data_IF_712551594361
#
_entry.id   IF_712551594361
#
_cell.length_a   1.000
_cell.length_b   1.000
_cell.length_c   1.000
_cell.angle_alpha   90.00
_cell.angle_beta   90.00
_cell.angle_gamma   90.00
#
_symmetry.space_group_name_H-M   'P 1'
#
loop_
_entity.id
_entity.type
_entity.pdbx_description
1 polymer ?
#
# COMPACT_ATOMS: atom_id res chain seq x y z
N UNK A 1 9.43 1.22 27.56
CA UNK A 1 10.45 1.61 27.16
C UNK A 1 11.66 -0.21 27.38
N UNK A 2 12.44 0.04 26.30
CA UNK A 2 12.74 -1.78 26.72
C UNK A 2 14.60 -1.73 27.99
N UNK A 3 14.72 -2.34 28.57
CA UNK A 3 15.90 -2.44 29.53
C UNK A 3 17.16 -2.51 28.82
N UNK A 4 18.12 -1.71 29.27
CA UNK A 4 19.68 -1.26 28.83
C UNK A 4 20.06 -2.14 28.38
N UNK A 5 19.97 -3.33 29.54
CA UNK A 5 20.29 -4.41 29.63
C UNK A 5 19.99 -5.34 28.22
N UNK A 6 18.85 -5.27 27.64
CA UNK A 6 18.32 -6.12 27.11
C UNK A 6 19.09 -5.65 25.30
N UNK A 7 18.95 -4.18 25.68
CA UNK A 7 19.23 -3.23 24.24
C UNK A 7 20.98 -3.69 23.96
N UNK A 8 21.50 -4.19 25.25
CA UNK A 8 23.05 -4.14 24.85
C UNK A 8 23.15 -5.49 23.86
N UNK A 9 22.13 -6.35 24.45
CA UNK A 9 22.25 -7.90 24.18
C UNK A 9 21.61 -7.96 22.51
N UNK A 10 21.20 -6.71 21.79
CA UNK A 10 20.20 -6.44 20.46
C UNK A 10 21.48 -5.82 20.14
N UNK A 11 22.81 -5.57 20.52
CA UNK A 11 23.48 -4.57 19.26
C UNK A 11 23.89 -5.43 18.48
N UNK A 12 23.57 -5.18 16.93
CA UNK A 12 23.69 -5.74 15.86
C UNK A 12 25.20 -6.67 15.73
N UNK A 13 25.90 -5.80 15.43
CA UNK A 13 27.48 -6.48 15.44
C UNK A 13 28.29 -7.35 16.36
N UNK A 14 28.25 -8.76 16.43
CA UNK A 14 28.63 -9.52 17.40
C UNK A 14 30.13 -8.86 18.25
N UNK A 15 30.88 -7.88 16.99
CA UNK A 15 32.37 -7.89 17.67
C UNK A 15 32.24 -6.43 18.42
N UNK A 16 31.26 -5.33 17.63
CA UNK A 16 30.93 -4.16 18.53
C UNK A 16 30.39 -4.36 20.05
N UNK A 17 29.66 -5.64 20.20
CA UNK A 17 28.57 -6.15 21.10
C UNK A 17 29.63 -6.53 22.84
N UNK A 18 31.07 -6.99 22.30
CA UNK A 18 31.91 -6.84 23.68
C UNK A 18 32.07 -5.39 23.60
N UNK A 19 32.19 -4.58 22.96
CA UNK A 19 32.58 -2.97 23.50
C UNK A 19 31.48 -2.44 24.20
N UNK A 20 30.36 -2.39 24.03
CA UNK A 20 29.09 -1.97 24.11
C UNK A 20 28.57 -2.72 25.78
N UNK A 21 29.31 -4.30 25.69
CA UNK A 21 29.02 -4.53 27.07
C UNK A 21 29.79 -3.98 27.87
N UNK A 22 31.32 -3.56 27.77
CA UNK A 22 32.17 -2.83 28.52
C UNK A 22 32.39 -1.24 29.12
N UNK A 23 31.51 -0.90 28.04
CA UNK A 23 30.64 0.37 28.06
C UNK A 23 29.49 0.28 29.63
N UNK A 24 28.34 -0.77 29.26
CA UNK A 24 27.79 -1.27 30.30
C UNK A 24 28.44 -1.33 31.51
N UNK A 25 29.37 -2.41 31.48
CA UNK A 25 29.82 -2.95 32.61
C UNK A 25 30.79 -1.36 33.84
N UNK A 26 31.34 -0.15 32.62
CA UNK A 26 31.97 0.92 33.31
C UNK A 26 30.55 1.49 33.71
N UNK A 27 29.54 1.66 33.26
CA UNK A 27 28.36 2.31 34.01
C UNK A 27 27.63 1.93 34.83
N UNK A 28 27.61 0.67 35.07
CA UNK A 28 26.98 0.02 36.57
C UNK A 28 27.92 -0.29 37.66
N UNK A 29 29.76 0.16 37.22
CA UNK A 29 30.36 0.57 38.07
C UNK A 29 30.38 1.66 38.91
N UNK A 30 29.99 2.31 38.62
CA UNK A 30 29.97 4.01 38.41
C UNK A 30 31.30 5.01 37.74
N UNK A 31 31.87 4.68 37.11
CA UNK A 31 32.82 4.69 35.96
C UNK A 31 32.67 5.72 34.57
N UNK A 32 31.72 6.77 34.95
CA UNK A 32 31.27 7.44 34.27
C UNK A 32 31.32 8.20 32.95
N UNK A 33 33.26 8.16 33.28
CA UNK A 33 33.82 8.80 32.07
C UNK A 33 34.37 7.40 31.09
N UNK A 34 34.95 6.52 31.77
CA UNK A 34 35.30 5.45 30.79
C UNK A 34 33.73 4.71 30.17
N UNK A 35 32.60 5.04 31.09
CA UNK A 35 31.32 4.48 30.00
C UNK A 35 31.37 5.19 28.71
N UNK A 36 31.53 6.52 28.50
CA UNK A 36 31.32 7.85 27.65
C UNK A 36 32.41 7.41 26.47
N UNK A 37 33.70 7.37 27.36
CA UNK A 37 34.43 6.69 25.72
C UNK A 37 34.60 5.24 25.43
N UNK A 38 34.44 4.33 26.02
CA UNK A 38 33.85 2.90 25.17
C UNK A 38 32.35 3.27 24.63
N UNK A 39 31.57 3.98 24.81
CA UNK A 39 30.46 3.92 24.47
C UNK A 39 30.95 4.94 22.52
N UNK A 40 31.81 5.78 22.94
CA UNK A 40 31.79 6.74 21.73
C UNK A 40 32.83 5.47 20.32
N UNK A 41 34.15 4.67 21.29
CA UNK A 41 34.35 3.74 20.39
C UNK A 41 33.74 2.54 19.62
N UNK A 42 32.51 2.32 20.48
CA UNK A 42 31.84 1.52 20.01
C UNK A 42 31.09 2.16 18.70
N UNK A 43 30.50 3.02 19.08
CA UNK A 43 29.61 3.93 17.73
C UNK A 43 30.59 4.16 16.62
N UNK A 44 31.94 4.30 16.78
CA UNK A 44 32.82 4.17 15.17
C UNK A 44 33.50 2.96 15.06
N UNK A 45 33.31 1.80 15.70
CA UNK A 45 33.34 0.64 14.82
C UNK A 45 32.88 -0.10 14.52
N UNK A 46 31.46 0.24 15.04
CA UNK A 46 30.10 0.00 14.07
C UNK A 46 29.53 1.01 13.10
N UNK A 47 29.94 2.07 13.01
CA UNK A 47 29.83 2.80 11.45
C UNK A 47 31.09 2.30 10.71
N UNK A 48 32.12 1.88 11.29
CA UNK A 48 33.29 1.54 10.34
C UNK A 48 32.86 -0.15 9.47
N UNK A 49 31.98 -0.72 10.74
CA UNK A 49 31.86 -2.40 9.95
C UNK A 49 30.62 -2.11 9.20
N UNK A 50 29.23 -1.44 9.44
CA UNK A 50 28.28 -1.03 8.55
C UNK A 50 28.73 -0.11 7.13
N UNK A 51 29.75 0.65 6.89
CA UNK A 51 30.50 0.96 6.17
C UNK A 51 31.38 -0.09 5.10
N UNK A 52 31.82 -1.17 5.80
CA UNK A 52 32.08 -1.94 5.24
C UNK A 52 30.89 -3.08 4.62
N UNK A 53 29.89 -3.39 5.43
CA UNK A 53 29.09 -4.35 4.63
C UNK A 53 28.06 -3.65 3.53
N UNK A 54 28.02 -2.33 3.93
CA UNK A 54 27.50 -1.61 2.53
C UNK A 54 28.24 -1.35 1.36
N UNK A 55 29.52 -1.31 1.50
CA UNK A 55 30.46 -1.33 0.42
C UNK A 55 30.33 -2.55 -0.64
N UNK A 56 30.39 -3.64 0.26
CA UNK A 56 30.53 -5.26 -0.58
C UNK A 56 28.98 -4.68 -0.40
N UNK A 57 28.16 -4.93 -0.71
CA UNK A 57 26.78 -4.77 -1.06
C UNK A 57 26.61 -3.80 -2.44
N UNK A 58 27.53 -2.99 -2.95
CA UNK A 58 27.66 -2.40 -3.75
C UNK A 58 27.33 -0.69 -3.22
N UNK A 59 27.01 -0.30 -2.59
CA UNK A 59 26.97 1.66 -2.41
C UNK A 59 28.14 2.17 -2.89
N UNK A 60 27.90 2.99 -3.33
CA UNK A 60 29.00 4.02 -3.81
C UNK A 60 29.17 5.00 -2.87
N UNK A 61 28.62 5.26 -1.84
CA UNK A 61 28.84 6.22 -1.04
C UNK A 61 29.87 5.61 -0.04
N UNK A 62 30.17 4.50 0.21
CA UNK A 62 30.41 3.88 1.33
C UNK A 62 32.04 4.06 1.05
N UNK A 63 32.36 3.65 -0.20
CA UNK A 63 33.77 3.67 -0.53
C UNK A 63 34.61 4.18 0.06
N UNK A 64 34.25 5.98 0.27
CA UNK A 64 35.74 6.37 0.40
C UNK A 64 35.97 6.39 1.91
N UNK A 65 34.97 6.23 2.75
CA UNK A 65 35.25 6.05 4.14
C UNK A 65 36.14 4.73 4.14
N UNK A 66 35.52 3.81 3.79
CA UNK A 66 36.03 2.27 3.69
C UNK A 66 37.79 2.36 2.91
N UNK A 67 38.01 3.12 2.24
CA UNK A 67 39.22 3.22 1.62
C UNK A 67 40.09 4.25 2.28
N UNK A 68 39.63 5.72 2.88
CA UNK A 68 40.11 6.00 3.64
C UNK A 68 40.71 5.27 4.91
N UNK A 69 39.71 3.93 5.58
CA UNK A 69 40.38 2.99 7.10
C UNK A 69 41.45 2.06 6.23
N UNK A 70 41.03 1.39 4.87
CA UNK A 70 42.37 0.55 4.59
C UNK A 70 43.80 1.34 4.18
N UNK A 71 43.48 2.18 3.68
CA UNK A 71 44.91 3.69 3.94
C UNK A 71 45.73 3.67 4.94
N UNK A 72 44.80 3.94 6.24
CA UNK A 72 45.01 3.92 7.37
C UNK A 72 45.81 2.83 8.43
N UNK A 73 45.38 0.94 7.73
CA UNK A 73 45.99 0.32 8.05
C UNK A 73 46.98 -0.50 7.63
N UNK A 74 47.59 0.09 6.26
CA UNK A 74 48.62 0.15 4.93
C UNK A 74 49.39 1.12 5.59
N UNK A 75 49.15 2.20 6.17
CA UNK A 75 50.43 3.33 7.15
C UNK A 75 51.15 3.24 7.88
N UNK A 76 52.39 3.90 8.10
CA UNK A 76 52.99 3.52 9.50
C UNK A 76 52.11 4.38 10.43
N UNK A 77 52.40 3.86 11.74
CA UNK A 77 51.61 3.76 12.85
C UNK A 77 51.29 5.21 13.27
N UNK A 78 52.24 6.34 12.54
CA UNK A 78 52.15 8.07 13.14
C UNK A 78 50.82 8.28 11.89
N UNK A 79 51.24 7.84 10.83
CA UNK A 79 49.88 8.39 9.64
C UNK A 79 49.07 7.57 9.72
N UNK A 80 49.03 6.35 10.19
CA UNK A 80 47.85 5.66 10.04
C UNK A 80 46.87 6.07 11.63
N UNK A 81 47.46 6.54 12.46
CA UNK A 81 46.90 7.10 13.95
C UNK A 81 46.57 8.72 13.14
N UNK A 82 46.85 9.32 12.19
CA UNK A 82 46.65 10.72 11.97
C UNK A 82 45.12 10.38 11.05
N UNK A 83 45.22 9.59 10.58
CA UNK A 83 43.82 9.18 9.37
C UNK A 83 42.83 8.83 9.85
N UNK A 84 43.32 7.73 10.92
CA UNK A 84 42.18 7.27 11.52
C UNK A 84 41.66 8.69 12.80
N UNK A 85 42.34 9.09 13.22
CA UNK A 85 41.79 10.34 13.92
C UNK A 85 40.47 11.52 13.34
N UNK A 86 41.25 11.95 11.53
CA UNK A 86 40.22 12.03 10.91
C UNK A 86 38.80 11.61 10.40
N UNK A 87 39.26 9.95 10.36
CA UNK A 87 37.86 9.34 9.81
C UNK A 87 36.99 9.22 11.51
N UNK A 88 37.46 9.11 12.36
CA UNK A 88 36.52 9.40 14.12
C UNK A 88 35.61 10.64 14.08
N UNK A 89 36.45 11.86 13.74
CA UNK A 89 35.85 12.99 13.61
C UNK A 89 34.93 13.04 12.63
N UNK A 90 34.76 12.51 11.41
CA UNK A 90 33.68 12.77 9.94
C UNK A 90 32.73 11.85 10.33
N UNK A 91 32.83 10.46 11.07
CA UNK A 91 31.73 9.08 10.70
C UNK A 91 30.55 9.78 11.38
N UNK A 92 30.57 10.82 12.22
CA UNK A 92 28.83 11.30 12.18
C UNK A 92 28.47 11.66 10.90
N UNK A 93 29.27 12.38 10.47
CA UNK A 93 28.29 13.16 8.76
C UNK A 93 28.38 11.98 7.79
N UNK A 94 29.19 10.61 8.05
CA UNK A 94 29.72 9.83 7.30
C UNK A 94 28.36 8.58 7.64
N UNK A 95 27.46 8.68 8.75
CA UNK A 95 26.81 7.85 9.42
C UNK A 95 25.40 8.37 8.90
N UNK A 96 25.22 9.99 8.86
CA UNK A 96 24.21 10.75 8.24
C UNK A 96 24.22 10.31 6.51
N UNK A 97 25.15 10.64 6.08
CA UNK A 97 25.63 10.70 4.46
C UNK A 97 25.09 8.67 3.55
N UNK A 98 25.37 8.21 4.74
CA UNK A 98 25.32 6.39 4.82
C UNK A 98 24.29 6.08 5.24
N UNK A 99 23.03 7.39 5.39
CA UNK A 99 21.78 6.81 5.78
C UNK A 99 21.14 6.22 7.33
N UNK A 100 22.50 5.76 7.85
CA UNK A 100 22.60 5.09 9.25
C UNK A 100 21.62 5.78 9.93
N UNK A 101 21.82 7.07 10.49
CA UNK A 101 21.21 7.64 11.05
C UNK A 101 20.80 8.77 10.62
N UNK A 102 19.71 9.66 11.45
CA UNK A 102 19.47 11.10 10.37
C UNK A 102 19.96 12.33 11.58
N UNK A 103 19.30 13.61 11.05
CA UNK A 103 19.75 14.59 11.75
C UNK A 103 20.07 15.19 13.12
N UNK A 104 18.91 14.47 13.85
CA UNK A 104 18.60 14.73 15.20
C UNK A 104 20.08 13.52 15.95
N UNK A 105 20.29 12.83 15.40
CA UNK A 105 20.83 11.54 15.54
C UNK A 105 22.12 11.77 15.46
N UNK A 106 22.28 12.72 14.14
CA UNK A 106 23.71 12.94 13.79
C UNK A 106 23.85 13.99 15.37
N UNK A 107 23.45 14.58 15.44
CA UNK A 107 23.67 15.33 16.91
C UNK A 107 24.16 14.98 18.35
N UNK A 108 22.98 13.68 18.40
CA UNK A 108 23.51 13.42 19.57
C UNK A 108 24.80 12.02 19.54
N UNK A 109 24.93 11.96 18.33
CA UNK A 109 26.22 11.41 18.31
C UNK A 109 27.40 12.03 18.17
N UNK A 110 27.70 13.41 17.92
CA UNK A 110 28.14 14.61 17.89
C UNK A 110 28.42 14.98 19.58
N UNK A 111 27.15 15.12 20.15
CA UNK A 111 26.95 15.46 21.40
C UNK A 111 28.39 13.76 22.75
N UNK A 112 27.88 12.77 22.05
CA UNK A 112 29.01 11.13 22.61
C UNK A 112 30.12 12.34 22.26
N UNK A 113 30.84 12.03 21.01
CA UNK A 113 32.41 12.78 20.77
C UNK A 113 32.85 13.54 21.32
N UNK A 114 31.49 15.08 21.77
CA UNK A 114 32.58 15.94 22.42
C UNK A 114 32.67 15.60 23.79
N UNK A 115 31.77 15.01 24.52
CA UNK A 115 31.86 14.43 26.01
C UNK A 115 32.98 13.40 26.13
N UNK A 116 33.22 12.65 25.22
CA UNK A 116 34.73 11.65 25.15
C UNK A 116 35.56 12.47 24.85
N UNK A 117 36.00 13.54 24.72
CA UNK A 117 36.95 14.82 24.51
C UNK A 117 37.18 15.06 26.07
N UNK A 118 35.97 15.58 26.44
CA UNK A 118 36.37 16.29 27.56
C UNK A 118 36.71 15.26 29.08
N UNK A 119 35.91 13.36 28.68
CA UNK A 119 36.72 12.74 29.38
C UNK A 119 38.07 12.00 29.11
N UNK A 120 38.33 12.36 28.21
CA UNK A 120 39.98 11.35 27.53
C UNK A 120 41.00 12.57 27.79
N UNK A 121 40.51 14.50 27.70
CA UNK A 121 41.45 15.14 27.93
C UNK A 121 41.65 15.71 29.32
N UNK A 122 42.50 15.72 30.08
CA UNK A 122 42.56 16.40 31.56
C UNK A 122 42.83 17.63 31.72
N UNK A 123 43.47 18.37 30.05
CA UNK A 123 43.44 19.62 30.32
C UNK A 123 42.91 20.67 29.81
N UNK A 124 41.90 20.54 29.04
CA UNK A 124 40.56 21.02 28.40
C UNK A 124 39.99 22.24 29.27
N UNK A 125 39.76 21.41 30.44
CA UNK A 125 39.07 22.64 31.94
C UNK A 125 40.18 23.60 32.02
N UNK A 126 39.71 24.79 32.68
CA UNK A 126 40.49 26.04 33.51
C UNK A 126 41.02 25.17 34.43
N UNK A 127 42.47 25.34 35.35
CA UNK A 127 43.29 24.94 36.63
C UNK A 127 43.14 23.11 36.11
N UNK A 128 42.89 22.68 35.70
CA UNK A 128 43.57 21.08 35.36
C UNK A 128 42.26 20.48 36.00
N UNK A 129 41.29 20.88 36.21
CA UNK A 129 40.01 20.02 36.72
C UNK A 129 39.77 18.76 35.75
N UNK A 130 39.14 17.86 36.07
CA UNK A 130 39.03 16.55 35.78
C UNK A 130 36.93 16.90 35.41
N UNK A 131 36.96 16.40 34.12
CA UNK A 131 35.49 16.21 33.49
C UNK A 131 34.19 15.20 34.40
N UNK A 132 33.79 15.64 35.47
CA UNK A 132 33.03 14.16 36.05
C UNK A 132 31.89 14.66 35.56
N UNK A 133 31.01 13.59 34.60
CA UNK A 133 29.96 12.96 34.52
C UNK A 133 29.31 12.58 34.94
N UNK A 134 28.25 12.80 35.54
CA UNK A 134 26.85 12.09 36.63
C UNK A 134 27.21 10.45 35.27
N UNK A 135 26.69 9.51 36.49
CA UNK A 135 25.87 8.10 36.04
C UNK A 135 24.87 8.37 34.96
N UNK A 136 23.74 8.90 35.20
CA UNK A 136 22.75 9.05 34.61
C UNK A 136 23.11 9.86 32.94
N UNK A 137 23.72 10.54 33.06
CA UNK A 137 24.07 11.23 32.00
C UNK A 137 25.37 10.26 30.88
N UNK A 138 26.12 9.45 31.95
CA UNK A 138 26.61 8.18 30.48
C UNK A 138 25.49 7.11 30.41
N UNK A 139 24.57 7.16 31.18
CA UNK A 139 23.45 6.23 30.88
C UNK A 139 22.46 6.70 29.65
N UNK A 140 22.69 7.62 29.46
CA UNK A 140 21.85 8.82 28.79
C UNK A 140 22.52 8.68 27.39
N UNK A 141 24.32 8.16 26.84
CA UNK A 141 25.03 8.60 25.85
C UNK A 141 24.89 6.83 25.20
N UNK A 142 25.23 6.19 25.92
CA UNK A 142 24.89 4.58 25.88
C UNK A 142 23.42 4.30 25.19
N UNK A 143 22.21 4.88 26.09
CA UNK A 143 21.18 4.68 25.37
C UNK A 143 20.59 5.29 24.02
N UNK A 144 21.38 6.72 23.67
CA UNK A 144 21.45 6.97 22.52
C UNK A 144 22.02 6.60 21.44
N UNK A 145 22.99 6.03 22.13
CA UNK A 145 24.10 4.99 20.92
C UNK A 145 23.36 4.22 20.64
N UNK A 146 22.73 3.52 21.59
CA UNK A 146 21.98 1.94 21.05
C UNK A 146 20.63 2.34 20.38
N UNK A 147 19.49 3.21 20.71
CA UNK A 147 19.15 3.80 19.97
C UNK A 147 19.24 4.08 18.81
N UNK A 148 20.39 5.03 18.41
CA UNK A 148 20.50 5.48 17.36
C UNK A 148 21.16 4.58 15.93
N UNK A 149 21.82 3.77 16.84
CA UNK A 149 22.57 3.19 15.89
C UNK A 149 22.63 1.89 15.97
N UNK A 150 23.42 1.08 17.49
CA UNK A 150 24.44 0.20 17.48
C UNK A 150 23.23 -1.24 17.22
N UNK A 151 22.13 -0.91 17.98
CA UNK A 151 21.06 -2.50 17.79
C UNK A 151 20.75 -2.33 16.25
N UNK A 152 20.42 -1.58 15.27
CA UNK A 152 19.98 -1.50 13.92
C UNK A 152 20.97 -2.20 13.17
N UNK A 153 20.69 -2.79 12.57
CA UNK A 153 21.77 -3.46 11.09
C UNK A 153 21.67 -2.16 10.31
N UNK A 154 22.89 -2.19 9.32
CA UNK A 154 23.14 -1.45 8.22
C UNK A 154 22.07 -1.75 7.06
N UNK A 155 20.54 -1.26 7.10
CA UNK A 155 19.76 -1.80 6.04
C UNK A 155 19.34 -1.27 5.01
N UNK A 156 19.75 -1.97 3.63
CA UNK A 156 19.38 -1.32 2.57
C UNK A 156 18.01 -1.29 1.79
N UNK A 157 18.22 -0.69 0.87
CA UNK A 157 16.67 -0.60 0.08
C UNK A 157 16.65 -1.73 -0.58
N UNK A 158 17.75 -2.53 -0.85
CA UNK A 158 17.53 -3.47 -2.19
C UNK A 158 17.04 -5.37 -1.23
N UNK A 159 17.32 -5.14 0.03
CA UNK A 159 16.68 -6.48 0.45
C UNK A 159 15.64 -6.46 1.69
N UNK A 160 15.47 -4.84 1.55
CA UNK A 160 13.44 -4.22 1.67
C UNK A 160 12.68 -4.57 0.82
N UNK A 161 13.12 -4.52 -0.58
CA UNK A 161 12.51 -4.56 -1.87
C UNK A 161 12.25 -5.94 -2.50
N UNK A 162 13.64 -6.74 -2.02
CA UNK A 162 13.43 -8.19 -2.27
C UNK A 162 12.24 -9.19 -1.22
N UNK A 163 12.39 -8.55 0.10
CA UNK A 163 11.56 -9.08 1.07
C UNK A 163 10.25 -8.48 1.16
N UNK A 164 9.89 -7.21 0.25
CA UNK A 164 8.13 -6.76 0.22
C UNK A 164 7.56 -7.43 -1.68
N UNK A 165 8.71 -8.16 -2.34
CA UNK A 165 8.72 -8.56 -3.90
C UNK A 165 8.48 -10.06 -3.20
N UNK A 166 9.08 -10.63 -2.31
CA UNK A 166 8.48 -12.07 -1.96
C UNK A 166 7.43 -12.64 -0.55
N UNK A 167 7.02 -11.13 -0.51
CA UNK A 167 6.04 -11.00 0.59
C UNK A 167 4.81 -11.17 0.05
N UNK A 168 4.65 -9.93 -1.26
CA UNK A 168 3.69 -10.19 -2.11
C UNK A 168 3.78 -11.00 -3.15
N UNK A 169 4.85 -11.96 -3.55
CA UNK A 169 4.43 -13.25 -4.74
C UNK A 169 4.13 -14.67 -3.54
N UNK A 170 4.05 -14.55 -2.36
CA UNK A 170 3.66 -15.68 -1.59
C UNK A 170 2.12 -16.45 -2.27
N UNK A 171 1.95 -17.25 -2.47
CA UNK A 171 0.80 -17.95 -2.73
C UNK A 171 -0.20 -17.70 -1.24
N UNK A 172 0.08 -17.52 -0.30
CA UNK A 172 -0.92 -17.52 0.75
C UNK A 172 -0.49 -15.82 0.91
N UNK A 173 -0.25 -15.13 0.42
CA UNK A 173 -0.26 -13.38 0.42
C UNK A 173 -1.84 -12.85 1.18
N UNK A 174 -2.00 -12.27 1.99
CA UNK A 174 -3.02 -12.16 2.81
C UNK A 174 -2.29 -10.04 2.78
N UNK A 175 -3.44 -9.77 2.22
CA UNK A 175 -3.17 -8.14 2.07
C UNK A 175 -4.13 -7.63 3.63
N UNK A 176 -2.84 -7.09 4.76
CA UNK A 176 -2.85 -6.71 5.33
C UNK A 176 -2.15 -5.06 5.46
N UNK A 177 -3.31 -4.21 5.54
CA UNK A 177 -2.68 -2.57 5.28
C UNK A 177 -1.90 -2.18 6.64
N UNK A 178 -2.35 -2.68 7.77
CA UNK A 178 -1.41 -2.86 9.02
C UNK A 178 0.25 -3.06 8.89
N UNK A 179 0.15 -4.34 8.35
CA UNK A 179 1.24 -5.06 8.32
C UNK A 179 2.54 -4.72 7.08
N UNK A 180 1.58 -3.73 6.15
CA UNK A 180 2.52 -3.30 5.08
C UNK A 180 3.03 -2.14 5.28
N UNK A 181 2.15 -1.34 5.74
CA UNK A 181 2.51 -0.11 6.58
C UNK A 181 4.12 -0.36 7.23
N UNK A 182 3.21 -1.04 8.28
CA UNK A 182 5.22 -1.22 9.20
C UNK A 182 5.94 -1.72 9.06
N UNK A 183 6.26 -2.67 7.92
CA UNK A 183 6.83 -3.27 7.39
C UNK A 183 7.76 -3.05 6.18
N UNK A 184 7.16 -2.14 5.09
CA UNK A 184 7.20 -1.43 3.78
C UNK A 184 7.61 0.26 4.30
N UNK A 185 6.62 0.72 4.90
CA UNK A 185 6.36 1.95 5.26
C UNK A 185 6.90 2.78 6.20
N UNK A 186 6.36 2.46 7.36
CA UNK A 186 6.26 3.71 8.17
C UNK A 186 7.66 3.77 9.04
N UNK A 187 8.86 2.50 8.81
CA UNK A 187 9.97 2.58 10.03
C UNK A 187 11.06 2.22 8.46
N UNK A 188 10.82 2.29 7.62
CA UNK A 188 11.35 2.36 6.38
C UNK A 188 12.36 3.45 5.64
N UNK A 189 13.43 3.69 5.66
CA UNK A 189 13.81 4.87 5.25
C UNK A 189 13.53 5.63 3.61
N UNK A 190 13.10 6.95 3.39
CA UNK A 190 12.75 7.17 2.06
C UNK A 190 13.10 7.11 1.19
N UNK A 191 14.04 7.03 0.48
CA UNK A 191 14.88 5.98 -0.14
C UNK A 191 14.51 4.65 -0.58
N UNK A 192 15.01 3.80 0.65
CA UNK A 192 14.17 2.13 0.64
C UNK A 192 12.31 2.42 0.20
N UNK A 193 11.98 3.30 0.88
CA UNK A 193 10.48 3.45 1.08
C UNK A 193 10.61 3.86 -1.36
N UNK A 194 10.51 4.46 -1.94
CA UNK A 194 10.78 4.85 -2.80
C UNK A 194 10.68 3.69 -3.88
N UNK A 195 12.01 2.84 -3.32
CA UNK A 195 12.40 1.76 -4.77
C UNK A 195 11.04 0.51 -3.84
N UNK A 196 10.87 0.38 -2.93
CA UNK A 196 9.27 -0.42 -2.82
C UNK A 196 7.95 -0.11 -3.43
N UNK A 197 7.60 1.28 -3.37
CA UNK A 197 6.35 1.82 -4.16
C UNK A 197 6.46 2.18 -5.48
N UNK A 198 8.22 2.11 -5.78
CA UNK A 198 8.40 1.86 -7.83
C UNK A 198 8.79 0.73 -7.82
N UNK A 199 8.65 -0.80 -7.26
CA UNK A 199 8.55 -1.54 -7.54
C UNK A 199 6.61 -2.05 -7.66
N UNK A 200 6.42 -1.64 -6.60
CA UNK A 200 4.51 -1.88 -6.79
C UNK A 200 4.22 -1.17 -8.04
N UNK A 201 4.56 0.41 -8.19
CA UNK A 201 3.99 0.89 -9.42
C UNK A 201 4.30 0.10 -10.74
N UNK A 202 6.13 -0.30 -10.95
CA UNK A 202 6.12 -1.00 -11.84
C UNK A 202 5.77 -2.14 -12.60
N UNK A 203 5.33 -3.18 -11.16
CA UNK A 203 4.35 -4.06 -11.34
C UNK A 203 2.69 -4.15 -11.56
N UNK A 204 2.41 -3.27 -10.71
CA UNK A 204 0.94 -2.40 -11.15
C UNK A 204 0.56 -2.09 -12.58
N UNK A 205 1.83 -1.39 -12.92
CA UNK A 205 0.87 -0.55 -14.23
C UNK A 205 1.44 -1.74 -15.36
N UNK A 206 2.32 -2.02 -15.37
CA UNK A 206 3.03 -2.76 -16.54
C UNK A 206 2.78 -4.33 -17.08
N UNK A 207 2.35 -4.92 -15.61
CA UNK A 207 2.00 -6.28 -15.48
C UNK A 207 2.97 -7.31 -16.08
N UNK A 208 4.28 -6.88 -15.51
CA UNK A 208 5.55 -7.57 -15.68
C UNK A 208 5.64 -9.49 -16.08
N UNK A 209 5.75 -10.40 -16.31
CA UNK A 209 5.71 -11.79 -16.41
C UNK A 209 6.77 -11.77 -16.19
N UNK A 210 7.49 -12.09 -15.09
CA UNK A 210 8.50 -12.70 -14.67
C UNK A 210 8.85 -14.17 -14.05
N UNK A 211 9.89 -14.81 -14.86
CA UNK A 211 9.42 -16.58 -14.62
C UNK A 211 9.93 -16.79 -13.49
N UNK A 212 10.83 -15.88 -12.88
CA UNK A 212 10.77 -16.44 -11.32
C UNK A 212 10.09 -15.88 -10.43
N UNK A 213 8.55 -15.53 -10.59
CA UNK A 213 7.78 -15.41 -9.81
C UNK A 213 7.03 -16.60 -9.64
N UNK A 214 6.39 -17.06 -8.16
CA UNK A 214 5.51 -18.26 -8.57
C UNK A 214 3.92 -17.92 -8.59
N UNK A 215 3.57 -16.62 -8.83
CA UNK A 215 2.47 -16.66 -9.36
C UNK A 215 2.32 -15.36 -10.74
N UNK A 216 1.06 -16.10 -11.24
CA UNK A 216 0.68 -14.93 -12.18
C UNK A 216 0.93 -13.60 -12.36
N UNK A 217 1.15 -13.54 -13.34
CA UNK A 217 1.40 -12.07 -13.67
C UNK A 217 0.41 -10.94 -13.13
N UNK A 218 -0.92 -11.30 -13.76
CA UNK A 218 -1.77 -10.74 -13.50
C UNK A 218 -2.47 -10.43 -11.76
N UNK A 219 -2.41 -11.56 -11.16
CA UNK A 219 -2.44 -11.71 -10.41
C UNK A 219 -1.73 -10.89 -8.93
N UNK A 220 -0.41 -11.12 -9.34
CA UNK A 220 0.70 -10.33 -8.90
C UNK A 220 0.28 -8.83 -8.55
N UNK A 221 0.13 -8.40 -10.35
CA UNK A 221 -0.30 -6.96 -10.65
C UNK A 221 -1.21 -6.46 -9.80
N UNK A 222 -2.30 -7.17 -9.38
CA UNK A 222 -3.76 -7.14 -8.83
C UNK A 222 -3.08 -6.99 -7.26
N UNK A 223 -2.12 -7.88 -6.65
CA UNK A 223 -1.99 -7.28 -5.22
C UNK A 223 -0.73 -6.35 -5.49
N UNK A 224 0.06 -5.64 -6.14
CA UNK A 224 0.76 -4.67 -6.28
C UNK A 224 -0.14 -3.64 -6.05
N UNK A 225 -1.11 -3.39 -6.62
CA UNK A 225 -2.28 -2.61 -6.92
C UNK A 225 -2.96 -2.31 -5.49
N UNK A 226 -2.99 -3.16 -5.00
CA UNK A 226 -3.56 -3.01 -3.44
C UNK A 226 -2.44 -2.40 -2.56
N UNK A 227 -1.35 -2.71 -2.99
CA UNK A 227 -0.12 -2.34 -1.94
C UNK A 227 0.17 -0.75 -1.91
N UNK A 228 -0.42 -0.48 -3.43
CA UNK A 228 -0.21 1.18 -3.84
C UNK A 228 -1.24 1.75 -3.34
N UNK A 229 -2.25 1.27 -3.21
CA UNK A 229 -3.91 1.80 -2.45
C UNK A 229 -3.15 2.13 -0.73
N UNK A 230 -2.82 1.27 -0.32
CA UNK A 230 -1.92 0.94 1.00
C UNK A 230 -1.07 2.29 1.28
N UNK A 231 0.01 2.16 0.48
CA UNK A 231 0.71 3.44 0.35
C UNK A 231 0.37 4.46 0.43
N UNK A 232 -0.89 5.01 -0.82
CA UNK A 232 -1.36 6.27 -1.15
C UNK A 232 -1.78 6.82 -0.48
N UNK A 233 -2.37 6.23 1.12
CA UNK A 233 -2.61 6.63 1.88
C UNK A 233 -1.92 7.36 3.13
N UNK A 234 -0.98 6.83 2.67
CA UNK A 234 0.29 7.35 3.34
C UNK A 234 1.45 8.62 2.58
N UNK A 235 1.60 8.34 1.78
CA UNK A 235 1.97 9.52 0.88
C UNK A 235 1.63 9.09 -0.94
N UNK A 236 0.29 9.98 -0.60
CA UNK A 236 0.25 9.89 -2.17
C UNK A 236 1.11 10.63 -3.15
N UNK A 237 1.58 11.70 -2.75
CA UNK A 237 2.93 12.60 -3.64
C UNK A 237 4.03 11.03 -3.89
N UNK A 238 4.85 10.78 -3.05
CA UNK A 238 5.53 9.20 -3.63
C UNK A 238 4.87 8.34 -4.51
N UNK A 239 3.91 7.98 -4.20
CA UNK A 239 2.95 6.83 -4.93
C UNK A 239 2.53 7.78 -6.81
N UNK A 240 2.17 8.60 -6.39
CA UNK A 240 1.85 9.71 -8.28
C UNK A 240 3.32 9.86 -8.38
N UNK A 241 4.81 9.98 -8.02
CA UNK A 241 5.55 10.25 -8.70
C UNK A 241 5.91 8.88 -9.29
N UNK A 242 6.21 7.44 -8.39
CA UNK A 242 6.50 6.01 -8.86
C UNK A 242 5.93 5.71 -10.04
N UNK A 243 4.65 5.72 -9.79
CA UNK A 243 3.51 5.77 -11.09
C UNK A 243 4.43 6.82 -12.22
N UNK A 244 4.35 7.70 -12.81
CA UNK A 244 4.82 8.47 -13.52
C UNK A 244 5.59 8.27 -14.17
N UNK A 245 6.36 7.56 -13.19
CA UNK A 245 8.03 6.88 -13.84
C UNK A 245 7.05 5.41 -15.07
N UNK A 246 6.47 5.23 -14.52
CA UNK A 246 6.09 3.93 -15.82
C UNK A 246 4.98 4.18 -17.03
N UNK A 247 4.36 5.62 -17.03
CA UNK A 247 3.64 5.91 -18.11
C UNK A 247 3.75 6.17 -18.87
N UNK A 248 5.22 6.17 -19.29
CA UNK A 248 6.30 6.56 -20.87
C UNK A 248 6.08 4.79 -21.06
N UNK A 249 6.27 3.93 -20.26
CA UNK A 249 6.12 2.38 -20.93
C UNK A 249 4.71 2.17 -21.32
N UNK A 250 3.58 2.44 -20.44
CA UNK A 250 2.78 2.24 -20.75
C UNK A 250 2.16 2.43 -21.48
N UNK A 251 2.57 3.48 -22.11
CA UNK A 251 1.93 4.32 -23.62
C UNK A 251 2.34 3.10 -24.80
N UNK A 252 3.58 2.41 -24.64
CA UNK A 252 4.17 1.41 -25.84
C UNK A 252 4.02 0.39 -25.48
N UNK A 253 3.01 0.23 -24.48
CA UNK A 253 3.01 -1.34 -23.77
C UNK A 253 1.41 -1.92 -25.16
N UNK A 254 1.50 -3.27 -25.00
CA UNK A 254 0.22 -3.55 -25.69
C UNK A 254 -1.23 -3.09 -25.27
N UNK A 255 -2.03 -3.29 -25.99
CA UNK A 255 -3.45 -3.02 -25.98
C UNK A 255 -4.07 -3.60 -24.45
N UNK A 256 -3.62 -4.78 -24.46
CA UNK A 256 -3.70 -5.60 -23.17
C UNK A 256 -3.21 -5.28 -21.76
N UNK A 257 -2.09 -4.52 -21.76
CA UNK A 257 -1.14 -4.29 -20.44
C UNK A 257 -2.25 -3.20 -20.23
N UNK A 258 -2.55 -1.77 -21.15
CA UNK A 258 -2.99 -0.62 -21.33
C UNK A 258 -4.11 -0.93 -20.81
N UNK A 259 -5.19 -1.74 -21.05
CA UNK A 259 -6.73 -2.16 -20.22
C UNK A 259 -6.42 -2.89 -19.14
N UNK A 260 -5.80 -3.76 -18.87
CA UNK A 260 -5.11 -4.10 -17.73
C UNK A 260 -4.70 -2.75 -16.24
N UNK A 261 -3.69 -2.46 -16.97
CA UNK A 261 -3.79 -1.25 -15.86
C UNK A 261 -4.72 -0.26 -15.65
N UNK A 262 -5.34 0.32 -16.67
CA UNK A 262 -6.63 0.90 -16.82
C UNK A 262 -7.44 0.72 -15.52
N UNK A 263 -8.02 -0.58 -15.97
CA UNK A 263 -8.92 -1.45 -15.31
C UNK A 263 -8.04 -1.74 -13.71
N UNK A 264 -7.61 -2.23 -13.32
CA UNK A 264 -6.47 -2.48 -12.05
C UNK A 264 -5.97 -0.52 -11.44
N UNK A 265 -6.09 0.62 -12.13
CA UNK A 265 -5.65 1.33 -11.01
C UNK A 265 -6.74 2.71 -11.56
N UNK A 266 -7.65 2.64 -12.07
CA UNK A 266 -8.28 3.63 -12.76
C UNK A 266 -9.28 4.76 -11.98
N UNK A 267 -9.34 3.93 -10.39
CA UNK A 267 -9.86 4.55 -9.36
C UNK A 267 -8.79 4.89 -8.19
N UNK A 268 -7.30 4.98 -8.59
CA UNK A 268 -6.55 5.97 -8.03
C UNK A 268 -6.28 7.23 -8.25
N UNK A 269 -6.85 7.68 -7.46
CA UNK A 269 -6.05 9.66 -8.05
C UNK A 269 -4.87 9.95 -8.62
N UNK A 270 -3.95 9.04 -8.00
CA UNK A 270 -2.05 9.22 -8.48
C UNK A 270 -2.27 8.71 -9.67
N UNK A 271 -2.42 7.37 -10.53
CA UNK A 271 -2.66 7.04 -11.59
C UNK A 271 -3.60 8.13 -12.47
N UNK A 272 -4.25 9.04 -12.21
CA UNK A 272 -4.94 10.10 -13.04
C UNK A 272 -3.54 11.49 -13.13
N UNK A 273 -3.55 11.44 -12.10
CA UNK A 273 -2.48 12.28 -11.64
C UNK A 273 -1.11 12.14 -12.37
N UNK A 274 -0.57 10.94 -12.99
CA UNK A 274 0.82 10.56 -13.80
C UNK A 274 0.03 10.64 -15.02
N UNK A 275 -1.19 10.14 -15.45
CA UNK A 275 -1.29 10.40 -17.21
C UNK A 275 -1.20 11.49 -17.76
N UNK A 276 -0.63 11.57 -19.14
CA UNK A 276 -0.11 12.52 -20.04
C UNK A 276 -1.58 12.50 -21.44
N UNK A 277 -1.79 13.64 -21.45
CA UNK A 277 -2.86 14.04 -22.53
C UNK A 277 -2.52 12.68 -23.61
N UNK A 278 -1.56 12.77 -24.23
CA UNK A 278 -1.25 11.65 -25.06
C UNK A 278 -1.67 10.03 -24.97
N UNK A 279 -1.43 9.66 -23.60
CA UNK A 279 -1.61 8.36 -23.24
C UNK A 279 -3.24 8.05 -23.02
N UNK A 280 -3.82 9.87 -22.51
CA UNK A 280 -5.05 9.54 -22.16
C UNK A 280 -6.05 9.72 -23.56
N UNK A 281 -5.86 9.84 -24.73
CA UNK A 281 -6.98 9.93 -25.60
C UNK A 281 -6.25 8.62 -26.91
N UNK A 282 -5.16 7.80 -26.13
CA UNK A 282 -4.97 6.32 -26.24
C UNK A 282 -5.69 5.47 -25.12
N UNK A 283 -5.58 5.69 -24.30
CA UNK A 283 -6.79 5.02 -23.27
C UNK A 283 -8.73 5.10 -23.86
N UNK A 284 -8.77 6.61 -23.95
CA UNK A 284 -9.91 6.37 -24.55
C UNK A 284 -10.47 6.20 -25.78
N UNK A 285 -9.29 5.70 -27.06
CA UNK A 285 -9.79 5.42 -28.26
C UNK A 285 -9.50 3.88 -28.02
N UNK A 286 -9.10 3.23 -26.74
CA UNK A 286 -9.71 1.71 -26.60
C UNK A 286 -10.51 1.34 -26.60
N UNK A 287 -11.24 2.28 -25.18
CA UNK A 287 -12.75 1.91 -24.85
C UNK A 287 -13.39 1.78 -25.98
N UNK A 288 -13.63 2.67 -26.90
CA UNK A 288 -14.58 2.81 -27.60
C UNK A 288 -14.32 1.20 -28.34
N UNK A 289 -13.76 0.66 -28.63
CA UNK A 289 -13.48 -0.86 -29.24
C UNK A 289 -13.73 -1.94 -28.05
N UNK A 290 -14.10 -1.64 -26.64
CA UNK A 290 -14.29 -2.72 -26.22
C UNK A 290 -15.27 -3.23 -25.60
N UNK A 291 -16.01 -4.68 -25.99
CA UNK A 291 -17.05 -4.98 -26.30
C UNK A 291 -17.31 -5.79 -27.26
N UNK A 292 -16.67 -4.60 -28.30
CA UNK A 292 -17.41 -4.67 -29.69
C UNK A 292 -16.53 -6.62 -30.00
N UNK A 293 -17.42 -7.09 -30.79
CA UNK A 293 -16.69 -8.39 -31.43
C UNK A 293 -15.67 -7.66 -33.02
N UNK A 294 -14.75 -9.07 -33.02
CA UNK A 294 -13.98 -8.98 -33.87
C UNK A 294 -14.48 -8.69 -35.56
N UNK A 295 -13.76 -8.12 -36.53
CA UNK A 295 -14.18 -7.85 -37.17
C UNK A 295 -14.59 -9.01 -38.37
N UNK A 296 -15.78 -9.40 -38.55
CA UNK A 296 -16.53 -10.49 -39.56
C UNK A 296 -17.40 -11.27 -38.44
N UNK A 297 -17.35 -11.03 -37.39
CA UNK A 297 -18.24 -12.25 -36.01
C UNK A 297 -19.30 -11.23 -35.45
N UNK A 298 -20.35 -11.98 -35.82
CA UNK A 298 -21.35 -11.79 -34.60
C UNK A 298 -21.35 -12.54 -33.58
N UNK A 299 -21.27 -12.19 -32.38
CA UNK A 299 -20.91 -12.66 -31.10
C UNK A 299 -22.67 -12.44 -30.61
N UNK A 300 -23.79 -13.12 -30.75
CA UNK A 300 -24.42 -13.25 -29.73
C UNK A 300 -24.90 -13.63 -28.54
N UNK A 301 -24.39 -13.01 -27.61
CA UNK A 301 -24.77 -14.10 -25.75
C UNK A 301 -23.03 -13.68 -25.57
N UNK A 302 -22.17 -13.06 -26.54
CA UNK A 302 -20.57 -13.48 -25.61
C UNK A 302 -20.57 -12.49 -24.02
N UNK A 303 -19.52 -13.23 -22.98
CA UNK A 303 -19.39 -12.70 -21.94
C UNK A 303 -18.04 -11.80 -22.43
N UNK A 304 -18.34 -10.36 -21.47
CA UNK A 304 -16.68 -9.42 -21.97
C UNK A 304 -15.83 -10.23 -21.14
N UNK A 305 -14.64 -9.78 -21.45
CA UNK A 305 -13.18 -10.15 -20.49
C UNK A 305 -13.16 -9.54 -19.44
N UNK A 306 -13.14 -10.35 -18.56
CA UNK A 306 -12.45 -9.63 -16.88
C UNK A 306 -12.59 -8.35 -16.86
N UNK A 307 -11.18 -7.72 -17.64
CA UNK A 307 -10.34 -6.88 -18.01
C UNK A 307 -11.39 -5.74 -18.51
N UNK A 308 -12.01 -5.90 -19.65
CA UNK A 308 -12.87 -5.60 -20.30
C UNK A 308 -14.48 -4.51 -19.15
N UNK A 309 -14.98 -5.75 -18.70
CA UNK A 309 -15.86 -5.56 -17.59
C UNK A 309 -15.13 -4.71 -16.37
N UNK A 310 -14.03 -4.86 -15.87
CA UNK A 310 -13.47 -4.12 -14.92
C UNK A 310 -13.15 -2.43 -15.17
N UNK A 311 -12.59 -2.47 -16.41
CA UNK A 311 -12.67 -1.02 -17.19
C UNK A 311 -13.79 -0.42 -17.50
N UNK A 312 -14.76 -0.68 -18.05
CA UNK A 312 -16.03 -0.32 -18.22
C UNK A 312 -16.74 0.16 -16.68
N UNK A 313 -16.69 -0.61 -16.11
CA UNK A 313 -16.92 -0.18 -14.29
C UNK A 313 -16.76 1.10 -14.02
N UNK A 314 -15.32 2.04 -14.68
CA UNK A 314 -15.34 3.03 -14.22
C UNK A 314 -15.83 3.99 -14.64
N UNK A 315 -17.11 4.29 -15.58
CA UNK A 315 -18.38 4.25 -15.67
C UNK A 315 -18.63 5.05 -15.01
N UNK A 316 -18.55 4.42 -13.54
CA UNK A 316 -18.96 4.98 -12.22
C UNK A 316 -19.18 6.34 -11.89
N UNK A 317 -17.39 6.53 -11.83
CA UNK A 317 -16.92 7.78 -11.54
C UNK A 317 -17.29 8.78 -12.66
N UNK A 318 -17.58 9.93 -11.88
CA UNK A 318 -17.92 10.88 -11.98
C UNK A 318 -16.88 11.67 -13.44
N UNK A 319 -15.57 11.94 -12.21
CA UNK A 319 -14.54 12.37 -12.66
C UNK A 319 -13.35 11.70 -13.79
N UNK A 320 -13.81 10.38 -13.93
CA UNK A 320 -13.11 9.25 -14.53
C UNK A 320 -14.26 9.71 -16.18
N UNK A 321 -15.38 9.55 -15.93
CA UNK A 321 -16.15 9.78 -17.32
C UNK A 321 -15.52 11.31 -18.13
N UNK A 322 -15.42 12.53 -16.85
CA UNK A 322 -14.98 13.14 -17.77
C UNK A 322 -13.36 13.20 -18.59
N UNK A 323 -12.59 12.39 -18.09
CA UNK A 323 -11.60 12.22 -18.49
C UNK A 323 -11.19 10.87 -19.24
N UNK A 324 -12.12 10.26 -19.79
CA UNK A 324 -12.47 9.31 -20.53
C UNK A 324 -13.74 8.96 -21.06
N UNK A 325 -14.40 10.18 -22.02
CA UNK A 325 -15.79 10.46 -22.32
C UNK A 325 -16.35 9.05 -22.91
N UNK A 326 -15.26 8.15 -23.76
CA UNK A 326 -16.04 7.13 -24.60
C UNK A 326 -16.96 6.27 -23.57
N UNK A 327 -16.27 5.93 -22.26
CA UNK A 327 -16.97 4.96 -21.22
C UNK A 327 -18.33 5.20 -21.26
N UNK A 328 -19.05 6.24 -21.11
CA UNK A 328 -20.24 6.41 -21.09
C UNK A 328 -20.86 5.81 -22.82
N UNK A 329 -21.00 6.38 -23.71
CA UNK A 329 -21.10 5.86 -24.91
C UNK A 329 -20.92 4.12 -24.91
N UNK A 330 -19.42 3.53 -24.67
CA UNK A 330 -19.40 2.22 -24.12
C UNK A 330 -20.01 1.46 -23.68
N UNK A 331 -20.45 1.70 -22.95
CA UNK A 331 -21.13 1.25 -21.59
C UNK A 331 -22.43 0.95 -22.38
N UNK A 332 -23.55 1.78 -22.53
CA UNK A 332 -24.39 2.05 -23.44
C UNK A 332 -24.77 1.30 -24.90
N UNK A 333 -23.90 0.97 -25.18
CA UNK A 333 -24.08 0.03 -26.68
C UNK A 333 -24.07 -1.20 -26.21
N UNK A 334 -23.74 -1.50 -24.93
CA UNK A 334 -23.54 -2.84 -24.40
C UNK A 334 -25.03 -3.63 -23.95
N UNK A 335 -25.30 -4.67 -24.88
CA UNK A 335 -26.60 -5.58 -24.20
C UNK A 335 -26.25 -5.41 -22.90
N UNK A 336 -28.03 -5.96 -22.32
CA UNK A 336 -28.27 -6.26 -20.96
C UNK A 336 -27.24 -7.13 -19.91
N UNK A 337 -26.76 -8.11 -20.51
CA UNK A 337 -25.83 -9.45 -20.05
C UNK A 337 -24.47 -8.34 -19.73
N UNK A 338 -24.02 -8.11 -20.80
CA UNK A 338 -22.63 -7.08 -20.61
C UNK A 338 -22.82 -6.07 -20.04
N UNK A 339 -24.30 -5.36 -19.84
CA UNK A 339 -23.93 -4.28 -18.22
C UNK A 339 -23.93 -5.18 -17.34
N UNK A 340 -24.57 -5.94 -17.15
CA UNK A 340 -25.39 -6.68 -15.62
C UNK A 340 -24.00 -7.25 -14.98
N UNK A 341 -22.60 -7.47 -16.31
CA UNK A 341 -21.51 -7.93 -15.54
C UNK A 341 -20.31 -6.97 -15.29
N UNK A 342 -20.90 -5.56 -15.94
CA UNK A 342 -20.05 -4.28 -15.54
C UNK A 342 -20.24 -3.80 -14.77
N UNK A 343 -22.00 -3.76 -14.27
CA UNK A 343 -22.06 -3.55 -12.59
C UNK A 343 -21.16 -4.28 -11.53
N UNK A 344 -21.72 -5.67 -11.58
CA UNK A 344 -20.60 -6.28 -10.68
C UNK A 344 -19.60 -6.30 -9.97
N UNK A 345 -18.94 -5.45 -11.31
CA UNK A 345 -17.47 -5.36 -10.91
C UNK A 345 -17.00 -4.31 -10.16
N UNK A 346 -17.77 -3.77 -9.94
CA UNK A 346 -17.88 -2.26 -9.34
C UNK A 346 -19.36 -1.25 -8.82
N UNK A 347 -20.38 -2.14 -8.19
CA UNK A 347 -21.82 -1.80 -7.91
C UNK A 347 -21.56 -0.10 -7.26
N UNK A 348 -22.18 1.19 -8.03
CA UNK A 348 -22.30 2.45 -8.02
C UNK A 348 -23.55 2.93 -7.92
N UNK A 349 -23.84 4.45 -7.53
CA UNK A 349 -25.11 4.89 -7.78
C UNK A 349 -25.38 5.47 -9.09
N UNK A 350 -24.46 5.47 -10.09
CA UNK A 350 -24.70 5.92 -11.38
C UNK A 350 -25.43 4.60 -11.80
N UNK A 351 -25.44 3.21 -11.68
CA UNK A 351 -25.35 2.10 -12.17
C UNK A 351 -27.22 1.65 -11.98
N UNK A 352 -28.01 2.92 -11.20
CA UNK A 352 -29.15 2.62 -10.29
C UNK A 352 -30.08 2.73 -11.57
N UNK A 353 -30.06 3.45 -12.17
CA UNK A 353 -30.59 4.19 -13.08
C UNK A 353 -30.56 3.45 -14.21
N UNK A 354 -30.10 2.56 -14.26
CA UNK A 354 -29.92 0.83 -15.64
C UNK A 354 -30.91 0.10 -14.96
N UNK A 355 -30.67 -0.08 -13.42
CA UNK A 355 -31.82 -1.21 -13.54
C UNK A 355 -33.08 -1.86 -13.63
N UNK A 356 -33.97 -1.14 -13.62
CA UNK A 356 -35.25 -1.17 -14.49
C UNK A 356 -35.40 -1.19 -15.76
N UNK A 357 -34.51 -1.15 -16.73
CA UNK A 357 -34.65 -1.16 -18.20
C UNK A 357 -33.45 -2.57 -18.27
N UNK A 358 -33.11 -2.83 -17.41
CA UNK A 358 -32.33 -4.25 -17.09
C UNK A 358 -33.57 -5.45 -16.50
N UNK A 359 -34.47 -5.14 -15.83
CA UNK A 359 -35.35 -5.94 -15.63
C UNK A 359 -36.70 -5.90 -16.39
N UNK A 360 -37.05 -5.28 -17.43
CA UNK A 360 -37.61 -5.26 -18.57
C UNK A 360 -37.23 -6.12 -19.76
N UNK A 361 -35.78 -6.21 -19.70
CA UNK A 361 -35.12 -7.02 -20.40
C UNK A 361 -34.87 -8.25 -20.24
N UNK A 362 -35.42 -8.94 -19.13
CA UNK A 362 -35.35 -10.07 -18.73
C UNK A 362 -36.13 -11.05 -19.93
N UNK A 363 -35.41 -12.05 -20.22
CA UNK A 363 -36.10 -13.02 -21.38
C UNK A 363 -36.20 -14.73 -20.91
N UNK A 364 -35.47 -14.74 -19.70
CA UNK A 364 -35.50 -16.39 -19.32
C UNK A 364 -36.10 -15.86 -17.40
N UNK A 365 -36.14 -16.61 -16.97
CA UNK A 365 -35.80 -17.02 -15.47
C UNK A 365 -34.27 -16.96 -14.95
N UNK A 366 -33.59 -17.75 -15.76
CA UNK A 366 -32.22 -17.80 -15.69
C UNK A 366 -31.81 -16.02 -15.86
N UNK A 367 -32.11 -15.68 -16.56
CA UNK A 367 -31.58 -14.08 -16.97
C UNK A 367 -31.84 -13.42 -15.77
N UNK A 368 -32.89 -13.53 -15.89
CA UNK A 368 -33.39 -13.13 -14.36
C UNK A 368 -32.92 -12.92 -13.38
N UNK A 369 -32.52 -14.56 -12.59
CA UNK A 369 -31.69 -14.15 -11.85
C UNK A 369 -30.53 -14.10 -11.44
N UNK A 370 -29.62 -13.82 -12.96
CA UNK A 370 -28.23 -13.46 -13.12
C UNK A 370 -28.30 -11.75 -13.09
N UNK A 371 -29.73 -11.46 -13.67
CA UNK A 371 -29.31 -9.35 -13.48
C UNK A 371 -29.80 -9.21 -12.16
N UNK A 372 -30.52 -9.53 -11.26
CA UNK A 372 -30.85 -9.90 -9.83
C UNK A 372 -29.63 -9.82 -9.17
N UNK A 373 -28.83 -11.54 -8.68
CA UNK A 373 -27.45 -11.45 -8.09
C UNK A 373 -26.25 -10.22 -8.69
N UNK A 374 -26.19 -9.95 -10.06
CA UNK A 374 -25.12 -9.29 -10.09
C UNK A 374 -25.42 -7.81 -10.62
N UNK A 375 -26.42 -7.51 -10.79
CA UNK A 375 -26.47 -5.68 -10.96
C UNK A 375 -27.80 -5.45 -9.77
N UNK A 376 -29.18 -6.06 -9.21
CA UNK A 376 -29.70 -5.38 -9.15
C UNK A 376 -29.36 -5.31 -7.10
N UNK A 377 -29.16 -6.60 -6.75
CA UNK A 377 -28.54 -6.43 -5.12
C UNK A 377 -27.29 -5.90 -5.11
N UNK A 378 -26.17 -5.30 -5.63
CA UNK A 378 -25.22 -4.70 -5.01
C UNK A 378 -25.44 -3.42 -4.67
N UNK A 379 -26.23 -3.13 -6.39
CA UNK A 379 -26.91 -1.45 -6.12
C UNK A 379 -27.80 -1.17 -5.37
N UNK A 380 -28.03 -2.05 -4.83
CA UNK A 380 -29.53 -1.99 -3.82
C UNK A 380 -29.30 -1.32 -2.63
N UNK A 381 -28.39 -0.98 -1.97
CA UNK A 381 -28.08 0.23 -0.97
C UNK A 381 -27.86 1.72 -1.51
N UNK A 382 -28.10 1.79 -2.84
CA UNK A 382 -27.55 2.94 -3.51
C UNK A 382 -29.09 3.48 -4.23
N UNK A 383 -30.15 2.98 -4.11
CA UNK A 383 -31.47 3.27 -4.73
C UNK A 383 -31.92 4.31 -4.01
N UNK A 384 -32.15 5.64 -4.49
CA UNK A 384 -33.15 6.08 -4.37
C UNK A 384 -34.84 5.62 -3.94
N UNK A 385 -35.49 6.10 -3.65
CA UNK A 385 -37.52 5.77 -3.61
C UNK A 385 -37.42 5.72 -5.11
N UNK A 386 -37.81 6.65 -5.16
CA UNK A 386 -38.27 7.01 -7.18
C UNK A 386 -37.56 5.48 -7.55
N UNK A 387 -36.18 5.52 -8.01
CA UNK A 387 -35.50 4.41 -8.32
C UNK A 387 -36.21 2.82 -7.61
N UNK A 388 -36.17 2.81 -6.66
CA UNK A 388 -36.69 1.59 -6.19
C UNK A 388 -38.34 1.01 -6.37
N UNK A 389 -38.86 2.04 -6.89
CA UNK A 389 -40.09 2.36 -7.20
C UNK A 389 -40.82 1.81 -8.55
N UNK A 390 -39.44 1.80 -9.49
CA UNK A 390 -39.47 1.70 -10.84
C UNK A 390 -38.70 0.62 -11.14
N UNK A 391 -38.17 0.40 -10.57
CA UNK A 391 -37.36 -1.16 -10.31
C UNK A 391 -37.99 -2.26 -9.98
N UNK A 392 -38.84 -2.42 -8.96
CA UNK A 392 -40.15 -3.00 -8.42
C UNK A 392 -41.41 -3.25 -9.30
N UNK A 393 -41.73 -1.66 -9.79
CA UNK A 393 -42.59 -2.33 -11.24
C UNK A 393 -41.76 -3.17 -12.56
N UNK A 394 -40.56 -2.44 -12.43
CA UNK A 394 -40.51 -3.17 -13.70
C UNK A 394 -39.96 -4.65 -13.49
N UNK A 395 -39.80 -5.54 -12.40
CA UNK A 395 -40.01 -6.59 -11.80
C UNK A 395 -40.85 -7.64 -11.58
N UNK A 396 -42.07 -6.57 -11.11
CA UNK A 396 -43.45 -7.33 -10.93
C UNK A 396 -43.77 -7.32 -12.32
N UNK A 397 -44.18 -6.64 -13.48
CA UNK A 397 -44.71 -6.30 -14.66
C UNK A 397 -44.03 -7.58 -15.50
N UNK A 398 -42.43 -7.94 -15.40
CA UNK A 398 -42.01 -9.17 -15.93
C UNK A 398 -42.23 -10.67 -15.36
N UNK A 399 -43.25 -11.37 -15.87
CA UNK A 399 -43.09 -12.75 -15.54
C UNK A 399 -41.98 -13.57 -15.58
N UNK A 400 -41.10 -13.21 -16.08
CA UNK A 400 -39.93 -13.81 -16.48
C UNK A 400 -38.68 -13.51 -15.09
N UNK A 401 -39.35 -12.91 -14.60
CA UNK A 401 -38.69 -12.20 -13.18
C UNK A 401 -38.49 -13.21 -11.94
N UNK A 402 -39.89 -14.31 -11.97
CA UNK A 402 -40.09 -14.88 -10.93
C UNK A 402 -39.74 -15.99 -10.69
N UNK A 403 -37.82 -16.69 -11.54
CA UNK A 403 -37.62 -18.06 -11.05
C UNK A 403 -37.31 -18.18 -9.79
N UNK A 404 -37.07 -19.67 -9.41
CA UNK A 404 -37.05 -20.07 -8.25
C UNK A 404 -36.20 -19.21 -6.89
N UNK A 405 -35.27 -18.57 -7.04
CA UNK A 405 -34.25 -17.86 -6.37
C UNK A 405 -35.21 -15.99 -6.19
N UNK A 406 -35.62 -16.24 -7.19
CA UNK A 406 -35.97 -14.03 -6.74
C UNK A 406 -36.89 -13.75 -5.47
N UNK A 407 -37.90 -14.51 -5.19
CA UNK A 407 -38.57 -14.44 -4.36
C UNK A 407 -37.81 -14.26 -2.89
N UNK A 408 -36.58 -15.37 -2.60
CA UNK A 408 -35.59 -14.85 -1.36
C UNK A 408 -34.55 -13.45 -2.60
N UNK A 409 -34.25 -13.12 -3.28
CA UNK A 409 -33.61 -11.79 -3.30
C UNK A 409 -34.57 -10.94 -3.55
N UNK A 410 -35.97 -10.62 -3.52
CA UNK A 410 -36.72 -9.96 -3.18
C UNK A 410 -36.82 -9.39 -1.63
N UNK A 411 -36.37 -10.50 -1.19
CA UNK A 411 -36.45 -10.02 0.88
C UNK A 411 -35.19 -9.31 0.91
N UNK A 412 -33.72 -9.94 0.00
CA UNK A 412 -32.65 -9.35 0.43
C UNK A 412 -33.05 -7.65 -0.20
N UNK A 413 -33.25 -7.52 -1.10
CA UNK A 413 -33.93 -6.23 -1.69
C UNK A 413 -34.59 -5.08 -0.87
N UNK A 414 -35.60 -5.85 -0.05
CA UNK A 414 -35.95 -5.38 0.91
C UNK A 414 -34.93 -4.69 1.95
N UNK A 415 -34.19 -5.43 2.51
CA UNK A 415 -33.08 -5.16 3.43
C UNK A 415 -32.23 -3.96 2.87
N UNK A 416 -31.69 -4.51 1.94
CA UNK A 416 -30.55 -3.43 1.56
C UNK A 416 -30.68 -2.20 1.51
N UNK A 417 -31.72 -1.26 1.24
CA UNK A 417 -31.74 -0.02 1.42
C UNK A 417 -32.44 0.41 2.51
N UNK A 418 -32.16 0.08 3.14
CA UNK A 418 -32.17 0.33 4.76
C UNK A 418 -32.38 2.15 5.19
N UNK A 419 -31.45 3.02 4.38
CA UNK A 419 -31.14 4.34 4.00
C UNK A 419 -32.64 4.73 3.70
N UNK A 420 -33.71 4.24 3.17
CA UNK A 420 -34.77 4.68 2.65
C UNK A 420 -36.00 5.00 4.25
N UNK A 421 -35.64 4.14 5.16
CA UNK A 421 -36.35 4.38 5.91
C UNK A 421 -37.64 3.59 6.42
N UNK A 422 -38.15 3.39 7.45
CA UNK A 422 -39.14 2.33 7.28
C UNK A 422 -41.20 2.46 6.20
N UNK A 423 -41.13 3.60 5.74
CA UNK A 423 -41.88 4.09 5.00
C UNK A 423 -41.91 3.58 3.32
N UNK A 424 -40.63 3.11 3.15
CA UNK A 424 -40.20 2.06 1.87
C UNK A 424 -41.10 0.85 1.72
N UNK A 425 -41.77 0.29 2.99
CA UNK A 425 -42.44 -0.98 3.26
C UNK A 425 -43.86 -0.67 2.39
N UNK A 426 -44.02 0.58 1.71
CA UNK A 426 -45.68 0.69 0.95
C UNK A 426 -44.69 0.64 -0.30
N UNK A 427 -44.25 0.28 -0.73
CA UNK A 427 -43.27 0.28 -1.95
C UNK A 427 -43.97 -1.14 -2.23
N UNK A 428 -43.85 -2.26 -1.36
CA UNK A 428 -44.11 -3.50 -1.60
C UNK A 428 -45.61 -4.02 -1.37
N UNK A 429 -46.41 -3.05 -0.95
CA UNK A 429 -47.93 -3.47 -0.94
C UNK A 429 -48.21 -4.35 -2.28
N UNK A 430 -47.94 -3.61 -3.50
CA UNK A 430 -48.29 -4.13 -4.96
C UNK A 430 -48.02 -5.31 -4.97
N UNK A 431 -46.46 -6.07 -4.51
CA UNK A 431 -45.91 -7.54 -4.84
C UNK A 431 -46.56 -8.30 -3.84
N UNK A 432 -47.14 -8.07 -2.88
CA UNK A 432 -47.52 -9.22 -1.72
C UNK A 432 -48.38 -10.48 -2.51
N UNK A 433 -49.15 -9.88 -2.90
CA UNK A 433 -50.52 -10.78 -4.09
C UNK A 433 -49.70 -11.75 -4.85
N UNK A 434 -48.63 -11.51 -5.42
CA UNK A 434 -47.69 -11.94 -6.46
C UNK A 434 -46.84 -12.99 -5.75
N UNK A 435 -46.62 -12.66 -4.43
CA UNK A 435 -45.49 -13.66 -3.76
C UNK A 435 -46.03 -14.94 -3.77
N UNK A 436 -45.08 -15.82 -3.59
CA UNK A 436 -45.73 -17.39 -2.97
C UNK A 436 -45.69 -17.21 -1.07
N UNK A 437 -46.47 -17.82 -0.58
CA UNK A 437 -46.53 -18.41 0.67
C UNK A 437 -45.65 -17.89 2.15
N UNK A 438 -44.20 -18.46 1.68
CA UNK A 438 -42.27 -18.76 2.08
C UNK A 438 -42.40 -17.15 1.95
N UNK A 439 -41.91 -16.79 0.95
CA UNK A 439 -41.37 -15.29 0.70
C UNK A 439 -41.87 -14.28 0.83
N UNK A 440 -43.69 -14.08 0.86
CA UNK A 440 -44.62 -13.26 1.71
C UNK A 440 -44.29 -13.58 3.21
N UNK A 441 -44.19 -14.36 3.88
CA UNK A 441 -43.91 -14.55 5.55
C UNK A 441 -42.87 -14.08 5.90
N UNK A 442 -41.63 -14.29 4.77
CA UNK A 442 -40.48 -13.73 4.99
C UNK A 442 -39.92 -12.24 4.99
N UNK A 443 -41.08 -11.67 4.01
CA UNK A 443 -41.05 -10.20 3.74
C UNK A 443 -41.72 -9.62 4.94
N UNK A 444 -42.84 -10.17 5.31
CA UNK A 444 -44.21 -9.58 6.31
C UNK A 444 -43.08 -9.98 7.81
N UNK A 445 -42.15 -10.69 7.86
CA UNK A 445 -41.30 -10.83 9.36
C UNK A 445 -40.06 -9.86 9.16
N UNK A 446 -39.88 -9.17 8.45
CA UNK A 446 -38.93 -8.05 7.78
C UNK A 446 -39.56 -7.03 7.80
N UNK A 447 -40.34 -6.33 7.66
CA UNK A 447 -41.66 -5.40 7.83
C UNK A 447 -41.76 -5.08 9.17
N UNK A 448 -41.96 -6.30 9.97
CA UNK A 448 -42.51 -6.35 10.88
C UNK A 448 -41.25 -5.71 12.31
N UNK A 449 -40.17 -5.80 11.84
CA UNK A 449 -38.95 -5.69 12.60
C UNK A 449 -38.47 -4.48 12.82
N UNK A 450 -38.82 -3.64 11.21
CA UNK A 450 -38.60 -2.41 10.96
C UNK A 450 -39.56 -1.37 11.73
N UNK A 451 -40.71 -1.88 11.66
CA UNK A 451 -42.13 -1.04 12.71
C UNK A 451 -41.81 -1.51 14.36
N UNK A 452 -41.40 -2.28 14.43
CA UNK A 452 -41.10 -2.57 16.12
C UNK A 452 -39.77 -1.61 16.86
N UNK A 453 -38.81 -1.35 16.08
CA UNK A 453 -37.81 -0.54 15.84
C UNK A 453 -37.30 0.70 17.11
N UNK A 454 -38.61 1.33 16.94
CA UNK A 454 -38.63 2.83 17.43
C UNK A 454 -39.43 2.90 18.75
N UNK A 455 -38.88 1.29 19.75
CA UNK A 455 -38.99 1.55 21.25
C UNK A 455 -38.23 0.27 21.83
N UNK A 456 -37.01 0.95 22.15
CA UNK A 456 -35.99 0.29 22.86
C UNK A 456 -34.86 1.43 23.09
#
# INVERSE_FOLDING_TARGET
MLDLEDQVNRVFNPEVRGLVREAYRCYTAGSSRAAIILTWTAVCADIIAKAQILREEGEADARDVVAEVEKAQTSSEVEGTRIMQGVERDLPATAEKLQLIDFTQRRLLERIRDDRHLCAHPSIRPLGELYEPTSEYARAHLAAALDALLVHPPSQGRKLVESFRDHVADPGFIYDTAYLAHAFFDRVRPAARAKVVELAAKFAVLQIDDPANPVDAAVFADRMAACLRSFAERDAGLVKDCVAKQMVRLGTATPEVQLNALGRLGDMPAFWAALTEPLRGLLDARIETVGSPPPGRIVIGGKLKPVEARVLALVGHADVRKQLPALAAAFESLSALKRAQVIEQRPDPYFATYLPQLMTNVRSFDTGQAFAEQAVLPCAGHLTRPQLEELLTAWFDNSQCWGRAMPGYLVELYRRPAHLGPDRGALWDPALDDLDDDARAALERERTKDAGGDGA
#
